data_IF_124365031876
#
_entry.id   IF_124365031876
#
_cell.length_a   1.000
_cell.length_b   1.000
_cell.length_c   1.000
_cell.angle_alpha   90.00
_cell.angle_beta   90.00
_cell.angle_gamma   90.00
#
_symmetry.space_group_name_H-M   'P 1'
#
loop_
_entity.id
_entity.type
_entity.pdbx_description
1 polymer ?
#
# COMPACT_ATOMS: atom_id res chain seq x y z
N UNK A 1 11.73 0.24 4.93
CA UNK A 1 10.60 -0.95 4.75
C UNK A 1 9.60 -0.24 3.17
N UNK A 2 9.19 -0.75 2.33
CA UNK A 2 8.07 -0.77 1.22
C UNK A 2 6.84 -0.53 2.06
N UNK A 3 6.06 0.27 2.01
CA UNK A 3 5.11 0.56 2.07
C UNK A 3 4.15 0.63 0.70
N UNK A 4 2.99 -0.64 0.67
CA UNK A 4 2.25 -0.64 -0.93
C UNK A 4 0.71 -0.42 -0.77
N UNK A 5 0.06 0.77 -0.92
CA UNK A 5 -1.39 0.61 -0.46
C UNK A 5 -2.42 0.79 -1.88
N UNK A 6 -3.37 -0.22 -2.41
CA UNK A 6 -4.02 -0.67 -2.98
C UNK A 6 -5.24 0.25 -3.21
N UNK A 7 -5.37 1.57 -4.18
CA UNK A 7 -6.37 2.36 -4.51
C UNK A 7 -7.16 2.14 -5.10
N UNK A 8 -7.27 1.39 -6.65
CA UNK A 8 -8.00 1.07 -7.11
C UNK A 8 -8.88 -0.40 -7.03
N UNK A 9 -10.21 -0.02 -7.62
CA UNK A 9 -11.14 -1.13 -7.71
C UNK A 9 -10.93 -2.41 -8.69
N UNK A 10 -11.75 -3.37 -8.57
CA UNK A 10 -11.38 -4.48 -9.52
C UNK A 10 -12.40 -4.12 -10.44
N UNK A 11 -12.66 -2.73 -11.35
CA UNK A 11 -13.63 -2.84 -12.13
C UNK A 11 -12.58 -2.29 -13.84
N UNK A 12 -12.39 -2.99 -15.10
CA UNK A 12 -11.98 -3.09 -15.95
C UNK A 12 -10.46 -3.31 -15.78
N UNK A 13 -10.20 -4.43 -14.91
CA UNK A 13 -8.62 -5.23 -14.21
C UNK A 13 -8.33 -6.10 -15.03
N UNK A 14 -7.34 -6.48 -15.92
CA UNK A 14 -7.28 -7.43 -16.22
C UNK A 14 -7.13 -8.74 -15.47
N UNK A 15 -6.99 -10.19 -16.15
CA UNK A 15 -6.99 -10.86 -14.65
C UNK A 15 -5.72 -11.30 -14.50
N UNK A 16 -4.70 -11.16 -15.21
CA UNK A 16 -3.35 -10.87 -14.85
C UNK A 16 -3.00 -10.41 -13.43
N UNK A 17 -3.09 -9.15 -13.72
CA UNK A 17 -2.67 -8.24 -12.81
C UNK A 17 -3.82 -8.10 -11.49
N UNK A 18 -5.26 -8.89 -11.42
CA UNK A 18 -5.83 -9.21 -10.68
C UNK A 18 -5.48 -10.54 -9.96
N UNK A 19 -4.75 -11.32 -10.46
CA UNK A 19 -4.15 -12.27 -10.27
C UNK A 19 -2.90 -12.11 -9.15
N UNK A 20 -1.99 -11.07 -9.55
CA UNK A 20 -0.92 -10.38 -9.02
C UNK A 20 -1.33 -10.07 -7.77
N UNK A 21 -2.68 -9.10 -7.78
CA UNK A 21 -3.31 -8.39 -6.65
C UNK A 21 -3.59 -9.50 -5.76
N UNK A 22 -4.16 -10.59 -6.07
CA UNK A 22 -4.39 -12.09 -4.80
C UNK A 22 -2.92 -12.50 -4.73
N UNK A 23 -2.56 -12.65 -5.05
CA UNK A 23 -0.97 -13.66 -5.04
C UNK A 23 -0.50 -12.55 -3.78
N UNK A 24 -0.25 -10.94 -4.05
CA UNK A 24 -0.11 -9.92 -3.12
C UNK A 24 -0.56 -10.08 -1.70
N UNK A 25 -1.86 -10.20 -1.63
CA UNK A 25 -3.29 -10.28 -0.81
C UNK A 25 -3.79 -8.82 -0.46
N UNK A 26 -3.46 -8.28 -1.73
CA UNK A 26 -3.77 -7.21 -1.81
C UNK A 26 -5.54 -6.47 -2.69
N UNK A 27 -6.60 -7.78 -1.93
CA UNK A 27 -7.98 -8.10 -2.45
C UNK A 27 -9.25 -6.85 -2.25
N UNK A 28 -8.97 -6.05 -1.36
CA UNK A 28 -9.64 -5.25 -1.47
C UNK A 28 -9.14 -3.56 -1.76
N UNK A 29 -10.09 -2.89 -1.98
CA UNK A 29 -9.60 -1.40 -1.86
C UNK A 29 -9.06 -0.45 -0.24
N UNK A 30 -8.57 -0.20 -0.28
CA UNK A 30 -7.51 0.52 0.97
C UNK A 30 -6.75 -0.20 1.80
N UNK A 31 -6.64 -1.60 1.17
CA UNK A 31 -6.08 -2.59 1.43
C UNK A 31 -4.48 -2.35 1.48
N UNK A 32 -3.28 -2.73 2.34
CA UNK A 32 -2.14 -2.13 2.65
C UNK A 32 -1.33 -3.45 3.22
N UNK A 33 0.24 -3.52 2.28
CA UNK A 33 1.37 -4.30 2.52
C UNK A 33 2.26 -3.83 3.14
N UNK A 34 3.05 -3.92 3.96
CA UNK A 34 4.57 -3.53 4.58
C UNK A 34 5.66 -5.03 4.22
N UNK A 35 6.52 -4.36 3.16
CA UNK A 35 7.50 -5.60 3.49
C UNK A 35 8.95 -4.82 3.81
N UNK A 36 9.38 -4.94 4.46
CA UNK A 36 10.54 -5.28 5.08
C UNK A 36 11.57 -5.65 4.23
N UNK A 37 12.06 -6.14 3.20
CA UNK A 37 12.96 -6.74 2.50
C UNK A 37 12.20 -7.36 0.61
N UNK A 38 12.03 -6.61 0.09
CA UNK A 38 11.33 -7.01 -1.23
C UNK A 38 12.19 -8.39 -2.07
N UNK A 39 11.77 -8.73 -2.47
CA UNK A 39 12.36 -10.20 -3.23
C UNK A 39 12.12 -9.69 -4.45
N UNK A 40 13.11 -10.43 -5.35
CA UNK A 40 13.12 -9.81 -6.67
C UNK A 40 11.87 -10.06 -7.44
N UNK A 41 11.11 -11.46 -6.98
CA UNK A 41 10.03 -11.53 -7.42
C UNK A 41 8.83 -10.36 -7.41
N UNK A 42 8.87 -10.41 -6.00
CA UNK A 42 7.90 -8.97 -5.52
C UNK A 42 8.74 -7.42 -6.07
N UNK A 43 9.38 -7.23 -6.81
CA UNK A 43 9.91 -6.29 -7.01
C UNK A 43 8.95 -6.42 -8.45
N UNK A 44 8.93 -7.35 -9.16
CA UNK A 44 8.51 -7.64 -10.58
C UNK A 44 7.25 -7.42 -10.29
N UNK A 45 6.16 -8.15 -9.11
CA UNK A 45 4.77 -7.94 -9.34
C UNK A 45 4.37 -6.31 -9.01
N UNK A 46 5.05 -5.62 -8.11
CA UNK A 46 5.09 -4.45 -8.01
C UNK A 46 4.90 -3.63 -9.45
N UNK A 47 5.86 -3.68 -10.01
CA UNK A 47 6.18 -2.92 -11.42
C UNK A 47 4.87 -3.52 -12.26
N UNK A 48 4.56 -4.61 -12.71
CA UNK A 48 3.24 -5.18 -12.94
C UNK A 48 2.08 -4.29 -12.34
N UNK A 49 1.55 -3.77 -11.28
CA UNK A 49 0.91 -3.14 -11.11
C UNK A 49 1.09 -1.35 -10.28
N UNK A 50 1.98 -1.28 -10.91
CA UNK A 50 2.43 -0.01 -10.47
C UNK A 50 1.06 1.37 -11.06
N UNK A 51 0.48 1.16 -11.72
CA UNK A 51 -0.65 1.70 -12.39
C UNK A 51 -2.08 1.47 -11.38
N UNK A 52 -2.09 0.72 -10.56
CA UNK A 52 -2.96 0.74 -9.82
C UNK A 52 -2.80 0.78 -8.25
N UNK A 53 -1.37 0.67 -7.49
CA UNK A 53 -1.31 1.47 -6.58
C UNK A 53 -0.60 2.74 -5.85
N UNK A 54 -0.29 2.63 -4.86
CA UNK A 54 0.43 3.70 -4.30
C UNK A 54 1.75 3.04 -3.33
N UNK A 55 2.92 3.29 -3.72
CA UNK A 55 3.83 2.80 -2.96
C UNK A 55 4.92 3.32 -2.38
N UNK A 56 5.84 3.59 -1.54
CA UNK A 56 6.90 4.26 -1.27
C UNK A 56 8.10 3.77 -0.04
N UNK A 57 8.39 4.51 0.42
CA UNK A 57 9.25 4.50 1.95
C UNK A 57 8.63 4.67 3.03
N UNK A 58 8.65 3.26 3.72
CA UNK A 58 8.15 3.65 5.01
C UNK A 58 8.53 3.75 6.60
N UNK A 59 8.76 5.03 7.12
CA UNK A 59 9.53 5.44 8.12
C UNK A 59 8.81 4.58 9.63
N UNK A 60 9.93 3.84 10.00
CA UNK A 60 9.77 3.68 11.32
C UNK A 60 8.59 4.05 12.69
N UNK A 61 8.25 5.66 12.86
CA UNK A 61 7.45 6.00 13.62
C UNK A 61 6.04 5.71 12.76
N UNK A 62 5.64 6.15 11.53
CA UNK A 62 4.38 5.32 10.66
C UNK A 62 4.38 4.23 11.38
N UNK A 63 4.98 3.24 10.94
CA UNK A 63 4.99 1.54 11.15
C UNK A 63 4.43 1.67 12.27
N UNK A 64 4.91 2.01 13.41
CA UNK A 64 4.59 2.20 15.17
C UNK A 64 2.89 2.39 14.71
N UNK A 65 2.32 3.76 14.30
CA UNK A 65 1.30 4.08 14.25
C UNK A 65 0.40 3.13 13.74
N UNK A 66 0.49 2.42 12.33
CA UNK A 66 0.01 2.05 12.00
C UNK A 66 -0.12 0.23 12.23
N UNK A 67 0.36 -0.10 13.07
CA UNK A 67 0.81 -1.44 13.81
C UNK A 67 -0.52 -1.09 15.05
N UNK A 68 -0.55 -0.04 15.36
CA UNK A 68 -1.15 0.03 16.55
C UNK A 68 -2.77 -0.21 16.34
N UNK A 69 -2.62 1.09 15.08
CA UNK A 69 -4.26 1.16 15.08
C UNK A 69 -4.76 0.32 14.31
N UNK A 70 -4.11 -0.04 13.36
CA UNK A 70 -4.70 -1.79 12.59
C UNK A 70 -4.02 -3.26 12.42
N UNK A 71 -3.25 -2.87 13.42
CA UNK A 71 -2.41 -4.17 14.04
C UNK A 71 -4.23 -5.45 13.76
N UNK A 72 -3.93 -6.18 13.39
CA UNK A 72 -4.91 -7.25 14.00
C UNK A 72 -4.48 -7.80 15.48
N UNK A 73 -5.39 -7.16 16.28
CA UNK A 73 -5.03 -7.89 17.87
C UNK A 73 -5.21 -9.54 17.57
N UNK A 74 -3.56 -10.62 17.36
CA UNK A 74 -4.30 -11.63 17.51
C UNK A 74 -4.79 -11.59 19.15
N UNK A 75 -6.22 -11.66 19.14
CA UNK A 75 -6.37 -11.60 20.37
C UNK A 75 -6.00 -13.06 21.58
N UNK A 76 -4.84 -12.56 22.35
CA UNK A 76 -4.83 -13.40 23.07
C UNK A 76 -2.77 -14.54 22.72
N UNK A 77 -1.91 -13.15 22.54
CA UNK A 77 -0.84 -14.11 23.71
C UNK A 77 0.22 -12.50 23.49
N UNK A 78 0.43 -12.13 24.29
CA UNK A 78 1.80 -11.69 24.75
C UNK A 78 2.80 -12.21 24.44
N UNK A 79 3.54 -12.00 24.06
CA UNK A 79 4.79 -12.07 23.24
C UNK A 79 5.00 -13.47 22.13
N UNK A 80 3.88 -13.05 21.11
CA UNK A 80 4.52 -13.52 19.61
C UNK A 80 5.56 -13.18 19.10
N UNK A 81 7.08 -13.55 18.86
CA UNK A 81 8.11 -12.80 18.49
C UNK A 81 7.36 -12.53 17.01
N UNK A 82 7.46 -11.73 16.40
CA UNK A 82 6.92 -11.07 15.11
C UNK A 82 7.45 -11.89 14.26
N UNK A 83 6.42 -12.86 13.67
CA UNK A 83 6.85 -13.99 13.07
C UNK A 83 7.19 -13.24 11.57
N UNK A 84 8.26 -13.14 11.00
CA UNK A 84 8.78 -11.43 9.72
C UNK A 84 8.45 -13.03 8.91
N UNK A 85 8.04 -13.66 8.48
CA UNK A 85 7.19 -14.52 7.62
C UNK A 85 5.59 -14.26 7.40
N UNK A 86 5.31 -14.08 8.22
CA UNK A 86 3.58 -13.40 7.84
C UNK A 86 3.52 -12.20 7.39
N UNK A 87 3.27 -12.01 5.98
CA UNK A 87 2.13 -11.11 5.36
C UNK A 87 1.35 -10.34 5.80
N UNK A 88 1.85 -9.30 7.19
CA UNK A 88 0.53 -8.52 7.14
C UNK A 88 -0.08 -7.46 6.61
N UNK A 89 -1.43 -7.77 6.07
CA UNK A 89 -2.16 -7.18 5.12
C UNK A 89 -3.03 -6.26 6.09
N UNK A 90 -3.08 -4.92 6.31
CA UNK A 90 -3.38 -3.82 6.64
C UNK A 90 -4.94 -3.04 6.13
N UNK A 91 -5.90 -3.54 7.21
CA UNK A 91 -6.99 -2.75 6.10
C UNK A 91 -7.15 -1.28 6.64
N UNK A 92 -7.26 -0.56 5.09
CA UNK A 92 -7.07 1.16 5.97
C UNK A 92 -8.43 1.88 5.67
N UNK A 93 -8.58 2.83 6.59
CA UNK A 93 -9.85 3.62 6.24
C UNK A 93 -9.84 4.40 5.07
N UNK A 94 -11.18 4.53 4.28
CA UNK A 94 -10.52 5.75 3.25
C UNK A 94 -9.82 7.17 3.52
N UNK A 95 -9.05 7.81 2.65
CA UNK A 95 -8.52 8.84 3.26
C UNK A 95 -8.77 10.09 3.43
N UNK A 96 -9.02 10.68 4.80
CA UNK A 96 -9.57 11.84 5.18
C UNK A 96 -8.99 12.82 4.12
N UNK A 97 -10.23 14.15 3.91
CA UNK A 97 -10.35 14.96 2.70
C UNK A 97 -10.04 14.44 1.60
N UNK A 98 -10.66 13.49 1.45
CA UNK A 98 -10.58 12.53 -0.69
C UNK A 98 -9.27 12.91 -0.91
N UNK A 99 -9.03 12.34 -2.30
CA UNK A 99 -8.17 11.51 -2.65
C UNK A 99 -8.60 11.54 -4.31
N UNK A 100 -7.60 12.57 -5.47
CA UNK A 100 -7.81 11.86 -6.55
C UNK A 100 -7.45 10.44 -6.49
N UNK A 101 -8.66 9.30 -7.03
CA UNK A 101 -8.01 8.12 -7.25
C UNK A 101 -7.91 7.40 -8.44
N UNK A 102 -8.19 8.08 -9.86
CA UNK A 102 -7.66 8.11 -10.58
C UNK A 102 -6.87 8.15 -12.02
N UNK A 103 -5.91 9.02 -11.56
CA UNK A 103 -4.79 9.29 -12.28
C UNK A 103 -3.54 9.03 -11.71
N UNK A 104 -2.10 8.57 -12.34
CA UNK A 104 -1.59 8.58 -12.33
C UNK A 104 0.11 9.76 -12.27
N UNK A 105 -0.51 10.38 -12.98
CA UNK A 105 0.23 11.74 -12.76
C UNK A 105 -0.97 12.75 -14.16
N UNK A 106 -0.44 13.95 -13.43
CA UNK A 106 -0.88 15.01 -14.12
C UNK A 106 -0.27 15.83 -15.14
N UNK A 107 -0.30 16.40 -16.18
CA UNK A 107 0.69 17.79 -16.21
C UNK A 107 0.23 18.84 -16.02
N UNK A 108 0.52 19.44 -14.88
CA UNK A 108 0.26 20.81 -14.47
C UNK A 108 1.33 21.99 -15.23
N UNK A 109 1.27 22.70 -15.91
CA UNK A 109 2.09 23.88 -15.93
C UNK A 109 3.68 23.27 -16.33
N UNK A 110 3.44 21.96 -17.62
CA UNK A 110 4.86 21.38 -18.05
C UNK A 110 5.85 20.59 -17.14
N UNK A 111 4.66 20.58 -15.51
CA UNK A 111 5.54 19.66 -14.56
C UNK A 111 4.90 18.61 -14.30
N UNK A 112 5.37 17.18 -14.28
CA UNK A 112 4.51 16.14 -13.87
C UNK A 112 4.43 15.94 -12.59
N UNK A 113 2.79 16.51 -12.16
CA UNK A 113 2.45 16.15 -10.91
C UNK A 113 2.27 14.80 -10.38
N UNK A 114 2.92 14.36 -10.18
CA UNK A 114 2.80 12.84 -9.40
C UNK A 114 1.65 12.60 -8.02
N UNK A 115 0.22 12.38 -9.21
CA UNK A 115 -0.47 11.58 -8.34
C UNK A 115 -0.81 10.87 -7.33
N UNK A 116 -1.92 10.31 -6.87
CA UNK A 116 -2.27 9.20 -5.80
C UNK A 116 -1.35 7.46 -5.91
N UNK A 117 -1.14 7.42 -7.25
CA UNK A 117 -0.70 6.32 -7.92
C UNK A 117 0.49 6.30 -8.30
N UNK A 118 1.31 5.08 -8.28
CA UNK A 118 2.62 4.94 -8.58
C UNK A 118 4.00 5.17 -7.35
N UNK A 119 4.44 5.82 -7.34
CA UNK A 119 6.08 5.65 -6.53
C UNK A 119 6.11 7.15 -5.64
N UNK A 120 6.25 7.16 -4.40
CA UNK A 120 5.36 8.25 -3.42
C UNK A 120 7.24 8.77 -2.44
N UNK A 121 7.51 7.52 -2.76
CA UNK A 121 9.29 8.15 -1.43
C UNK A 121 8.48 7.93 -0.67
N UNK A 122 8.80 9.42 0.30
CA UNK A 122 8.56 9.66 1.88
C UNK A 122 7.36 10.09 1.77
N UNK A 123 6.85 10.88 0.71
CA UNK A 123 5.45 10.82 0.86
C UNK A 123 4.16 9.98 1.02
N UNK A 124 4.34 8.94 1.01
CA UNK A 124 3.44 7.66 1.16
C UNK A 124 3.04 8.03 2.78
N UNK A 125 4.00 7.62 3.89
CA UNK A 125 3.66 8.37 5.05
C UNK A 125 2.23 9.64 5.77
N UNK A 126 2.37 10.94 4.87
CA UNK A 126 1.38 11.39 4.59
C UNK A 126 0.17 10.64 4.67
N UNK A 127 0.21 10.38 3.20
CA UNK A 127 -0.92 9.16 2.61
C UNK A 127 -1.77 8.45 3.41
N UNK A 128 -0.79 8.06 4.40
CA UNK A 128 -1.00 6.55 5.25
C UNK A 128 -1.64 7.52 6.73
N UNK A 129 -0.89 8.65 6.95
CA UNK A 129 -1.59 9.51 8.00
C UNK A 129 -3.26 9.59 7.82
N UNK A 130 -3.53 9.84 6.42
CA UNK A 130 -4.98 10.59 6.37
C UNK A 130 -5.52 9.27 6.46
N UNK A 131 -5.13 8.14 6.34
CA UNK A 131 -5.85 6.72 6.25
C UNK A 131 -5.75 5.87 7.45
N UNK A 132 -5.13 6.37 8.87
CA UNK A 132 -5.40 5.69 9.95
C UNK A 132 -6.45 6.40 10.20
#
# INVERSE_FOLDING_TARGET
MICIIRISGDVKIREDTRETFRRLGLTRKYSCIVLDKPTPVELGMIKEIKDFIAFGELDAETYKKLVEARGKKFKEKKNVKFKKEMRMVFRLHPPRGGINTKQHYSLENGNVKRLVLGNHGKKINELLEKML
#
